data_IF_325326608772
#
_entry.id   IF_325326608772
#
_cell.length_a   1.000
_cell.length_b   1.000
_cell.length_c   1.000
_cell.angle_alpha   90.00
_cell.angle_beta   90.00
_cell.angle_gamma   90.00
#
_symmetry.space_group_name_H-M   'P 1'
#
loop_
_entity.id
_entity.type
_entity.pdbx_description
1 polymer ?
#
# COMPACT_ATOMS: atom_id res chain seq x y z
N UNK A 1 16.18 -9.66 -0.44
CA UNK A 1 15.72 -9.22 -1.19
C UNK A 1 14.73 -7.77 -0.89
N UNK A 2 15.00 -6.82 -1.39
CA UNK A 2 14.07 -5.99 -1.42
C UNK A 2 12.45 -5.76 -2.25
N UNK A 3 11.47 -5.18 -1.81
CA UNK A 3 10.10 -5.24 -2.66
C UNK A 3 10.78 -3.96 -3.59
N UNK A 4 10.62 -4.02 -5.00
CA UNK A 4 10.59 -2.61 -5.97
C UNK A 4 9.44 -2.33 -6.05
N UNK A 5 9.22 -0.94 -5.51
CA UNK A 5 8.47 0.17 -5.91
C UNK A 5 8.43 1.24 -6.55
N UNK A 6 7.43 1.91 -7.15
CA UNK A 6 7.03 2.91 -8.01
C UNK A 6 5.72 3.66 -7.39
N UNK A 7 5.69 5.17 -7.71
CA UNK A 7 4.27 5.83 -7.46
C UNK A 7 3.37 6.01 -8.98
N UNK A 8 2.49 6.27 -8.52
CA UNK A 8 1.40 7.42 -9.40
C UNK A 8 0.48 8.28 -8.44
N UNK A 9 0.19 9.58 -8.99
CA UNK A 9 -0.52 10.69 -8.14
C UNK A 9 0.44 12.20 -8.25
N UNK A 10 -0.17 12.72 -7.25
CA UNK A 10 0.23 14.29 -7.28
C UNK A 10 1.38 14.38 -6.32
N UNK A 11 1.58 12.89 -5.75
CA UNK A 11 3.00 12.73 -4.26
C UNK A 11 2.75 11.33 -4.68
N UNK A 12 4.55 11.29 -4.72
CA UNK A 12 4.48 9.18 -4.51
C UNK A 12 5.51 9.60 -3.40
N UNK A 13 5.68 8.14 -2.34
CA UNK A 13 6.53 7.96 -1.65
C UNK A 13 7.87 7.61 -1.55
N UNK A 14 8.67 7.76 -0.82
CA UNK A 14 10.05 7.83 -1.04
C UNK A 14 10.83 7.42 -0.06
N UNK A 15 11.94 6.58 -0.28
CA UNK A 15 13.15 6.90 0.58
C UNK A 15 14.70 7.24 0.16
N UNK A 16 15.44 7.76 1.17
CA UNK A 16 16.35 8.06 0.46
C UNK A 16 17.01 8.72 1.62
N UNK A 17 18.64 9.05 1.34
CA UNK A 17 19.58 9.86 2.72
C UNK A 17 19.05 10.55 3.78
N UNK A 18 17.71 11.08 2.73
CA UNK A 18 16.86 12.39 3.70
C UNK A 18 15.29 11.62 4.26
N UNK A 19 15.59 10.27 4.23
CA UNK A 19 14.77 9.62 4.92
C UNK A 19 13.23 9.65 4.21
N UNK A 20 12.14 8.56 5.01
CA UNK A 20 10.75 8.56 4.28
C UNK A 20 10.14 10.02 3.93
N UNK A 21 9.44 10.25 2.90
CA UNK A 21 8.41 11.40 2.78
C UNK A 21 7.85 11.61 1.49
N UNK A 22 6.72 12.47 1.49
CA UNK A 22 6.24 12.53 0.33
C UNK A 22 7.15 13.22 -0.46
N UNK A 23 6.78 13.16 -1.72
CA UNK A 23 7.17 14.03 -3.00
C UNK A 23 7.03 13.83 -4.57
N UNK A 24 6.15 15.31 -4.78
CA UNK A 24 5.85 15.48 -6.25
C UNK A 24 6.82 14.97 -7.15
N UNK A 25 7.86 14.58 -7.13
CA UNK A 25 8.53 14.38 -8.79
C UNK A 25 9.55 12.88 -8.09
N UNK A 26 9.45 12.52 -8.69
CA UNK A 26 10.71 11.12 -8.73
C UNK A 26 11.87 11.56 -8.49
N UNK A 27 12.59 11.24 -7.64
CA UNK A 27 14.02 11.75 -7.08
C UNK A 27 15.26 11.20 -8.44
N UNK A 28 14.61 10.02 -8.69
CA UNK A 28 15.55 8.97 -9.98
C UNK A 28 15.59 10.17 -11.19
N UNK A 29 14.18 10.50 -11.54
CA UNK A 29 14.24 10.94 -13.42
C UNK A 29 14.14 12.81 -12.84
N UNK A 30 13.77 12.92 -12.13
CA UNK A 30 13.31 14.77 -11.51
C UNK A 30 11.69 14.83 -12.01
N UNK A 31 11.28 13.59 -12.78
CA UNK A 31 9.74 13.93 -13.45
C UNK A 31 8.65 13.67 -12.19
N UNK A 32 7.63 14.79 -12.42
CA UNK A 32 6.28 14.53 -12.18
C UNK A 32 5.94 12.92 -12.00
N UNK A 33 5.36 12.15 -10.93
CA UNK A 33 4.75 11.07 -11.27
C UNK A 33 3.24 10.76 -11.84
N UNK A 34 3.61 9.70 -12.72
CA UNK A 34 2.42 9.78 -13.41
C UNK A 34 0.93 9.70 -12.59
N UNK A 35 0.04 10.71 -13.23
CA UNK A 35 -1.36 10.58 -12.77
C UNK A 35 -1.89 9.48 -12.42
N UNK A 36 -2.78 9.52 -11.28
CA UNK A 36 -3.63 8.33 -10.43
C UNK A 36 -4.71 7.93 -12.01
N UNK A 37 -4.89 7.11 -12.37
CA UNK A 37 -5.94 6.03 -13.60
C UNK A 37 -7.12 6.39 -12.53
N UNK A 38 -7.91 7.14 -13.59
CA UNK A 38 -9.69 7.06 -13.27
C UNK A 38 -9.94 5.53 -12.39
N UNK A 39 -9.76 4.32 -13.12
CA UNK A 39 -9.98 3.32 -12.58
C UNK A 39 -9.44 2.91 -11.25
N UNK A 40 -8.21 3.70 -10.55
CA UNK A 40 -8.24 3.49 -9.45
C UNK A 40 -8.34 4.04 -8.42
N UNK A 41 -8.62 5.92 -8.73
CA UNK A 41 -9.59 6.52 -8.05
C UNK A 41 -10.66 6.01 -7.91
N UNK A 42 -11.60 5.18 -8.78
CA UNK A 42 -13.15 4.45 -8.37
C UNK A 42 -13.06 3.32 -7.38
N UNK A 43 -11.90 2.26 -7.53
CA UNK A 43 -11.88 1.23 -6.85
C UNK A 43 -11.34 1.62 -5.47
N UNK A 44 -10.77 2.53 -5.23
CA UNK A 44 -10.07 3.43 -3.88
C UNK A 44 -11.43 4.14 -3.21
N UNK A 45 -12.03 5.16 -3.41
CA UNK A 45 -13.27 5.33 -3.40
C UNK A 45 -14.07 4.28 -3.04
N UNK A 46 -14.59 3.42 -3.76
CA UNK A 46 -15.43 2.65 -3.77
C UNK A 46 -15.30 1.73 -2.26
N UNK A 47 -14.01 1.36 -2.23
CA UNK A 47 -13.49 0.20 -0.94
C UNK A 47 -13.63 1.36 0.02
N UNK A 48 -13.06 2.78 -0.22
CA UNK A 48 -13.04 3.63 1.27
C UNK A 48 -14.44 3.29 1.63
N UNK A 49 -15.46 3.73 0.95
CA UNK A 49 -17.19 3.77 1.10
C UNK A 49 -17.77 2.61 1.82
N UNK A 50 -17.44 1.05 1.17
CA UNK A 50 -17.94 0.36 1.49
C UNK A 50 -17.20 -0.24 3.23
N UNK A 51 -16.21 0.31 3.16
CA UNK A 51 -15.89 0.30 4.80
C UNK A 51 -16.43 1.60 5.64
N UNK A 52 -17.32 2.50 5.31
CA UNK A 52 -17.74 3.63 6.01
C UNK A 52 -16.82 4.38 6.50
N UNK A 53 -15.83 5.17 5.01
CA UNK A 53 -15.06 6.22 4.89
C UNK A 53 -15.79 6.84 3.47
N UNK A 54 -16.79 7.54 3.82
CA UNK A 54 -17.14 8.33 2.91
C UNK A 54 -16.05 9.30 2.60
N UNK A 55 -16.78 9.75 0.76
CA UNK A 55 -15.93 10.92 0.24
C UNK A 55 -14.51 10.95 0.53
N UNK A 56 -13.80 9.72 0.28
CA UNK A 56 -12.42 9.28 -0.06
C UNK A 56 -11.85 9.65 -0.82
N UNK A 57 -10.89 10.55 -1.33
CA UNK A 57 -9.93 10.66 -2.53
C UNK A 57 -8.59 11.04 -2.54
N UNK A 58 -7.74 9.48 -2.66
CA UNK A 58 -6.62 9.49 -3.06
C UNK A 58 -5.94 10.65 -3.61
N UNK A 59 -4.57 11.03 -3.62
CA UNK A 59 -3.62 11.62 -3.84
C UNK A 59 -2.49 11.38 -4.20
N UNK A 60 -2.08 9.61 -3.43
CA UNK A 60 -1.09 9.11 -4.19
C UNK A 60 -1.67 7.60 -4.00
N UNK A 61 -0.43 6.84 -4.95
CA UNK A 61 -0.57 5.28 -4.88
C UNK A 61 0.73 5.04 -4.55
N UNK A 62 1.17 4.42 -3.90
CA UNK A 62 2.37 3.44 -3.69
C UNK A 62 2.41 2.23 -4.53
N UNK A 63 3.08 1.97 -5.61
CA UNK A 63 2.94 0.31 -6.03
C UNK A 63 3.94 -0.35 -5.49
N UNK A 64 4.02 -1.38 -5.28
CA UNK A 64 5.02 -2.06 -4.78
C UNK A 64 4.42 -3.76 -5.52
N UNK A 65 5.97 -4.06 -5.80
CA UNK A 65 6.19 -5.34 -6.80
C UNK A 65 6.86 -6.68 -5.86
N UNK A 66 6.55 -7.58 -5.37
CA UNK A 66 7.05 -9.11 -4.66
C UNK A 66 7.47 -9.89 -5.70
N UNK A 67 8.14 -10.53 -5.44
CA UNK A 67 8.77 -11.88 -5.81
C UNK A 67 9.09 -12.64 -4.87
N UNK A 68 9.00 -14.39 -4.91
CA UNK A 68 9.20 -14.89 -3.95
C UNK A 68 10.39 -14.91 -2.97
N UNK A 69 10.16 -15.14 -1.90
CA UNK A 69 11.09 -14.77 -0.49
C UNK A 69 11.14 -13.22 -0.42
N UNK A 70 10.76 -11.84 -1.11
CA UNK A 70 10.64 -10.57 -0.20
C UNK A 70 9.73 -10.34 0.48
N UNK A 71 9.84 -9.15 1.42
CA UNK A 71 8.92 -9.40 2.46
C UNK A 71 8.79 -7.58 2.80
N UNK A 72 8.07 -7.58 4.12
CA UNK A 72 7.70 -6.01 4.36
C UNK A 72 7.72 -6.50 5.62
N UNK A 73 8.06 -5.49 6.45
CA UNK A 73 8.76 -5.51 8.09
C UNK A 73 7.84 -5.13 8.40
N UNK A 74 7.22 -5.42 9.52
CA UNK A 74 6.25 -4.58 10.15
C UNK A 74 6.13 -3.05 10.30
N UNK A 75 5.57 -2.13 9.78
CA UNK A 75 5.87 -0.77 9.81
C UNK A 75 4.44 0.00 10.21
N UNK A 76 4.40 1.69 10.20
CA UNK A 76 3.34 2.33 10.81
C UNK A 76 3.20 3.23 8.80
N UNK A 77 1.90 3.61 8.77
CA UNK A 77 2.06 4.53 7.89
C UNK A 77 1.22 6.05 8.48
N UNK A 78 2.43 6.32 8.53
CA UNK A 78 2.35 7.91 9.83
C UNK A 78 3.09 9.02 8.87
N UNK A 79 3.04 9.06 7.84
CA UNK A 79 3.74 10.49 6.74
C UNK A 79 2.67 11.13 6.34
N UNK A 80 1.65 11.16 5.86
CA UNK A 80 0.04 11.68 5.65
C UNK A 80 -0.47 12.43 6.53
N UNK A 81 -0.62 13.57 5.95
CA UNK A 81 -1.10 14.83 6.70
C UNK A 81 -2.50 14.45 7.20
N UNK A 82 -3.16 14.27 6.30
CA UNK A 82 -4.83 13.63 6.73
C UNK A 82 -4.90 12.29 7.47
N UNK A 83 -4.75 12.12 8.75
CA UNK A 83 -4.59 10.77 9.20
C UNK A 83 -6.22 10.26 9.84
N UNK A 84 -7.25 11.34 9.20
CA UNK A 84 -8.75 10.93 9.53
C UNK A 84 -8.67 10.03 8.10
N UNK A 85 -8.21 10.10 6.89
CA UNK A 85 -8.39 9.66 5.84
C UNK A 85 -7.85 7.98 5.86
N UNK A 86 -8.49 7.01 5.30
CA UNK A 86 -8.33 5.72 5.73
C UNK A 86 -7.09 5.45 4.36
N UNK A 87 -6.65 4.10 4.85
CA UNK A 87 -5.54 3.59 3.75
C UNK A 87 -6.67 2.27 2.85
N UNK A 88 -6.10 2.21 1.36
CA UNK A 88 -6.94 1.23 1.12
C UNK A 88 -5.57 0.64 0.26
N UNK A 89 -5.81 -0.81 0.08
CA UNK A 89 -4.55 -1.35 -0.35
C UNK A 89 -5.19 -2.51 -1.21
N UNK A 90 -5.08 -2.85 -2.07
CA UNK A 90 -5.30 -3.62 -3.72
C UNK A 90 -4.36 -4.89 -3.64
N UNK A 91 -4.55 -5.87 -3.78
CA UNK A 91 -3.68 -7.38 -3.55
C UNK A 91 -3.95 -7.60 -5.27
N UNK A 92 -2.87 -7.65 -6.46
CA UNK A 92 -2.97 -8.98 -7.52
C UNK A 92 -1.72 -9.29 -7.65
N UNK A 93 -2.23 -10.70 -7.96
CA UNK A 93 -1.43 -11.85 -8.64
C UNK A 93 -0.77 -12.54 -7.35
N UNK A 94 0.16 -13.06 -6.78
CA UNK A 94 0.12 -14.22 -5.76
C UNK A 94 0.16 -13.91 -4.96
N UNK A 95 -1.13 -14.62 -3.98
CA UNK A 95 -1.12 -14.64 -2.74
C UNK A 95 -0.28 -14.29 -1.59
N UNK A 96 -0.45 -13.46 -0.48
CA UNK A 96 0.58 -12.84 0.16
C UNK A 96 -0.17 -13.11 1.86
N UNK A 97 0.53 -13.60 2.62
CA UNK A 97 0.18 -13.16 4.16
C UNK A 97 0.46 -11.83 4.68
N UNK A 98 -0.71 -11.09 4.74
CA UNK A 98 -0.76 -9.95 5.26
C UNK A 98 -0.48 -10.06 6.78
N UNK A 99 0.06 -9.28 7.48
CA UNK A 99 0.35 -8.87 9.12
C UNK A 99 -0.25 -7.93 9.58
N UNK A 100 -1.80 -7.50 10.35
CA UNK A 100 -2.26 -6.53 10.78
C UNK A 100 -2.11 -6.63 12.54
N UNK A 101 -1.60 -5.85 13.16
CA UNK A 101 -0.91 -5.64 14.36
C UNK A 101 -1.96 -4.97 14.98
N UNK A 102 -1.62 -4.09 16.50
CA UNK A 102 -2.14 -3.07 17.51
C UNK A 102 -1.35 -1.83 16.88
N UNK A 103 -1.41 -0.40 18.19
CA UNK A 103 -0.86 0.50 18.06
C UNK A 103 0.71 0.28 18.34
N UNK A 104 0.89 -0.82 18.29
CA UNK A 104 2.76 -1.03 19.35
C UNK A 104 3.20 -2.48 18.99
N UNK A 105 4.09 -1.89 18.30
CA UNK A 105 5.25 -3.15 17.33
C UNK A 105 4.48 -4.83 18.17
N UNK A 106 4.93 -4.23 19.47
CA UNK A 106 5.23 -5.57 20.27
C UNK A 106 3.65 -6.14 20.17
N UNK A 107 2.67 -5.87 19.75
CA UNK A 107 1.42 -6.44 19.54
C UNK A 107 1.61 -7.51 18.79
N UNK A 108 1.04 -9.08 18.43
CA UNK A 108 1.20 -10.41 17.85
C UNK A 108 -0.01 -9.30 16.79
N UNK A 109 0.21 -9.61 15.76
CA UNK A 109 -0.26 -9.20 14.46
C UNK A 109 -0.87 -10.75 14.51
N UNK A 110 -2.09 -9.95 13.63
CA UNK A 110 -3.11 -11.02 13.01
C UNK A 110 -2.32 -11.58 11.87
N UNK A 111 -3.20 -12.58 11.24
CA UNK A 111 -2.65 -13.19 9.92
C UNK A 111 -3.37 -12.95 8.87
N UNK A 112 -4.02 -12.49 7.89
CA UNK A 112 -4.88 -12.41 6.58
C UNK A 112 -4.08 -13.01 5.47
N UNK A 113 -5.04 -14.25 4.94
CA UNK A 113 -4.55 -14.39 3.66
C UNK A 113 -5.13 -13.49 2.33
N UNK A 114 -4.33 -12.93 1.88
CA UNK A 114 -4.83 -11.76 0.50
C UNK A 114 -4.64 -12.24 -1.12
N UNK A 115 -5.48 -12.73 -1.29
CA UNK A 115 -5.55 -13.01 -2.91
C UNK A 115 -5.84 -12.24 -4.04
N UNK A 116 -5.62 -12.54 -5.22
CA UNK A 116 -6.22 -11.87 -6.37
C UNK A 116 -7.14 -10.76 -6.35
N UNK A 117 -7.39 -9.55 -6.29
CA UNK A 117 -8.15 -8.77 -5.82
C UNK A 117 -9.04 -8.50 -4.42
N UNK A 118 -8.55 -9.10 -4.13
CA UNK A 118 -8.35 -8.83 -2.27
C UNK A 118 -8.27 -6.80 -2.02
N UNK A 119 -9.03 -6.72 -1.40
CA UNK A 119 -8.65 -5.33 -0.83
C UNK A 119 -9.12 -4.66 0.44
N UNK A 120 -8.03 -3.97 0.78
CA UNK A 120 -7.88 -4.32 2.93
C UNK A 120 -8.31 -2.51 2.90
N UNK A 121 -8.98 -2.29 3.72
CA UNK A 121 -9.33 -1.26 4.07
C UNK A 121 -8.74 -0.46 5.77
N UNK A 122 -7.96 0.05 5.88
CA UNK A 122 -8.06 0.38 7.40
C UNK A 122 -7.96 2.04 7.56
N UNK A 123 -8.41 2.65 8.85
CA UNK A 123 -8.43 3.43 9.77
C UNK A 123 -8.87 3.78 10.48
N UNK A 124 -9.38 5.05 10.94
CA UNK A 124 -9.87 5.75 12.18
C UNK A 124 -9.24 4.88 13.30
N UNK A 125 -9.52 4.38 14.53
CA UNK A 125 -8.73 3.72 16.00
C UNK A 125 -7.59 2.86 15.07
N UNK A 126 -7.87 1.79 13.69
CA UNK A 126 -6.52 1.40 13.25
C UNK A 126 -5.87 2.02 12.59
N UNK A 127 -5.70 3.27 12.14
CA UNK A 127 -5.36 4.18 11.39
C UNK A 127 -3.48 3.61 11.18
N UNK A 128 -2.75 3.71 12.77
CA UNK A 128 -1.50 3.30 12.76
C UNK A 128 -1.22 1.89 13.29
N UNK A 129 -2.37 1.25 12.92
CA UNK A 129 -1.63 -0.54 12.89
C UNK A 129 -0.51 -1.08 12.36
N UNK A 130 0.42 -1.39 13.52
CA UNK A 130 1.42 -2.23 12.30
C UNK A 130 0.98 -2.89 11.96
N UNK A 131 1.61 -2.76 10.04
CA UNK A 131 1.10 -3.91 9.24
C UNK A 131 1.96 -4.75 8.51
N UNK A 132 2.39 -5.66 8.20
CA UNK A 132 3.57 -5.82 7.11
C UNK A 132 3.14 -7.15 6.12
N UNK A 133 3.94 -7.56 5.41
CA UNK A 133 3.81 -8.80 4.38
C UNK A 133 4.76 -9.87 5.22
N UNK A 134 4.60 -10.86 5.07
CA UNK A 134 5.63 -12.44 5.56
C UNK A 134 6.37 -12.81 4.34
N UNK A 135 7.43 -13.46 4.22
CA UNK A 135 7.92 -13.86 2.82
C UNK A 135 7.19 -14.77 1.81
N UNK A 136 7.31 -14.00 1.06
CA UNK A 136 6.50 -14.50 -0.35
C UNK A 136 6.79 -15.82 -0.59
N UNK A 137 5.69 -16.66 -0.85
CA UNK A 137 5.93 -18.27 -1.43
C UNK A 137 6.09 -18.17 -2.98
N UNK A 138 6.49 -19.52 -3.24
CA UNK A 138 6.77 -19.80 -4.82
C UNK A 138 5.25 -20.09 -5.15
N UNK A 139 5.30 -19.15 -6.34
CA UNK A 139 4.20 -19.67 -7.16
C UNK A 139 3.80 -18.97 -8.61
N UNK A 140 2.54 -19.22 -9.35
CA UNK A 140 2.46 -18.82 -10.65
C UNK A 140 0.55 -18.48 -10.77
N UNK A 141 0.40 -17.15 -11.52
CA UNK A 141 -0.90 -16.09 -11.28
C UNK A 141 -1.02 -15.95 -13.10
N UNK A 142 -1.87 -16.33 -13.58
CA UNK A 142 -1.95 -16.61 -14.78
C UNK A 142 -2.00 -15.19 -15.41
N UNK A 143 -2.11 -14.36 -15.15
CA UNK A 143 -1.88 -12.96 -15.23
C UNK A 143 -0.88 -12.35 -15.04
N UNK A 144 -0.47 -12.47 -14.01
CA UNK A 144 0.86 -11.66 -13.78
C UNK A 144 1.93 -12.78 -13.66
N UNK A 145 2.25 -13.52 -13.53
CA UNK A 145 3.18 -14.37 -13.31
C UNK A 145 3.86 -15.43 -11.72
N UNK A 146 5.10 -14.92 -11.74
CA UNK A 146 5.57 -15.29 -10.16
C UNK A 146 5.32 -13.62 -9.33
N UNK A 147 4.25 -13.12 -9.97
CA UNK A 147 4.66 -11.51 -9.56
C UNK A 147 3.47 -11.33 -8.15
N UNK A 148 3.88 -10.50 -7.17
CA UNK A 148 2.09 -10.19 -6.40
C UNK A 148 2.94 -8.31 -6.41
N UNK A 149 1.59 -7.36 -6.89
CA UNK A 149 1.15 -6.17 -7.02
C UNK A 149 0.53 -5.78 -6.27
N UNK A 150 1.10 -4.99 -5.12
CA UNK A 150 0.22 -4.24 -4.11
C UNK A 150 -0.27 -2.56 -4.61
N UNK A 151 -1.21 -2.24 -4.55
CA UNK A 151 -1.52 -0.89 -4.79
C UNK A 151 -2.28 -0.26 -3.41
N UNK A 152 -1.66 0.64 -2.91
CA UNK A 152 -1.63 1.15 -1.34
C UNK A 152 -2.01 3.07 -1.57
N UNK A 153 -3.62 2.96 -1.71
CA UNK A 153 -3.56 4.63 -1.87
C UNK A 153 -3.90 5.36 -0.69
N UNK A 154 -3.61 6.40 -0.38
CA UNK A 154 -3.28 7.34 0.67
C UNK A 154 -3.59 8.44 0.04
N UNK A 155 -3.95 9.27 1.21
CA UNK A 155 -4.71 10.70 1.16
C UNK A 155 -3.37 11.45 1.87
N UNK A 156 -2.15 11.38 1.02
CA UNK A 156 -1.11 11.94 2.03
C UNK A 156 -0.65 13.94 1.68
N UNK A 157 -1.21 14.69 0.93
CA UNK A 157 -1.46 16.01 1.30
C UNK A 157 -2.78 16.89 1.17
#
# INVERSE_FOLDING_TARGET
MSVAMTNCGQVGWITDHHWYRYNAADPETGRAWPLLPEVFIDIAKRAASCAGFENYLPDSCLINRYVPGTRLSLHQDKNERDSTAPIVSVSLGLPAVFLFGGAKRANHPRRYRLEHGDVAVWGGPSRYAFHGITPMADGYHPILGSNRINLTFRKAI
#
